data_IF_400489753247
#
_entry.id   IF_400489753247
#
_cell.length_a   1.000
_cell.length_b   1.000
_cell.length_c   1.000
_cell.angle_alpha   90.00
_cell.angle_beta   90.00
_cell.angle_gamma   90.00
#
_symmetry.space_group_name_H-M   'P 1'
#
loop_
_entity.id
_entity.type
_entity.pdbx_description
1 polymer ?
#
# COMPACT_ATOMS: atom_id res chain seq x y z
N UNK A 1 3.25 33.61 7.41
CA UNK A 1 3.87 32.39 8.27
C UNK A 1 3.73 30.96 8.43
N UNK A 2 2.46 30.47 7.93
CA UNK A 2 2.06 29.13 7.67
C UNK A 2 2.95 28.43 6.33
N UNK A 3 3.81 29.13 5.48
CA UNK A 3 4.09 28.47 4.49
C UNK A 3 5.36 27.83 5.15
N UNK A 4 6.06 28.81 6.03
CA UNK A 4 7.66 28.06 6.53
C UNK A 4 7.24 27.67 7.41
N UNK A 5 6.34 27.21 8.00
CA UNK A 5 6.22 26.04 8.81
C UNK A 5 6.26 24.35 7.85
N UNK A 6 5.40 24.81 6.77
CA UNK A 6 4.83 23.57 6.19
C UNK A 6 6.59 23.11 5.11
N UNK A 7 6.80 23.91 4.63
CA UNK A 7 8.12 23.96 4.25
C UNK A 7 9.27 22.93 4.78
N UNK A 8 8.96 23.30 6.46
CA UNK A 8 10.39 23.14 7.05
C UNK A 8 9.89 22.16 7.61
N UNK A 9 8.77 21.11 8.05
CA UNK A 9 7.86 19.74 8.04
C UNK A 9 8.41 19.02 6.66
N UNK A 10 8.47 19.60 5.88
CA UNK A 10 8.23 18.83 4.51
C UNK A 10 9.99 18.60 4.27
N UNK A 11 10.75 19.69 4.50
CA UNK A 11 12.07 19.13 4.35
C UNK A 11 13.00 18.34 5.36
N UNK A 12 12.36 18.50 6.50
CA UNK A 12 12.54 17.44 8.05
C UNK A 12 12.50 16.04 7.58
N UNK A 13 11.17 15.49 7.02
CA UNK A 13 10.71 14.03 6.65
C UNK A 13 11.54 14.11 5.25
N UNK A 14 11.95 14.36 4.58
CA UNK A 14 12.88 14.25 3.26
C UNK A 14 14.10 13.99 4.12
N UNK A 15 14.77 14.44 4.77
CA UNK A 15 15.80 14.11 5.45
C UNK A 15 16.14 13.13 6.66
N UNK A 16 14.44 13.23 7.26
CA UNK A 16 14.72 11.95 7.80
C UNK A 16 14.26 10.75 7.37
N UNK A 17 14.10 10.53 6.22
CA UNK A 17 13.71 9.62 5.14
C UNK A 17 12.04 8.65 5.51
N UNK A 18 11.25 9.68 6.13
CA UNK A 18 10.45 9.22 6.92
C UNK A 18 9.15 8.24 5.30
N UNK A 19 9.30 9.51 4.58
CA UNK A 19 9.03 8.36 3.40
C UNK A 19 9.11 7.19 2.88
N UNK A 20 10.08 6.89 2.81
CA UNK A 20 10.59 5.21 2.52
C UNK A 20 10.67 4.58 3.78
N UNK A 21 10.32 5.02 5.15
CA UNK A 21 10.48 3.74 5.69
C UNK A 21 9.14 3.60 6.21
N UNK A 22 8.17 4.57 5.77
CA UNK A 22 6.82 3.77 5.89
C UNK A 22 6.02 2.85 4.87
N UNK A 23 7.44 3.04 3.26
CA UNK A 23 6.82 2.28 2.48
C UNK A 23 7.61 1.05 2.75
N UNK A 24 9.00 1.14 3.69
CA UNK A 24 9.22 -0.13 3.97
C UNK A 24 9.05 -1.00 4.81
N UNK A 25 8.48 -0.34 5.94
CA UNK A 25 7.23 -0.85 7.19
C UNK A 25 6.43 -1.46 6.33
N UNK A 26 5.73 -1.14 5.39
CA UNK A 26 4.43 -1.49 4.43
C UNK A 26 4.47 -2.95 3.66
N UNK A 27 5.95 -2.60 3.58
CA UNK A 27 6.64 -3.96 2.64
C UNK A 27 6.74 -5.50 3.48
N UNK A 28 7.41 -4.71 4.37
CA UNK A 28 7.51 -5.95 5.51
C UNK A 28 6.37 -6.20 6.97
N UNK A 29 5.02 -5.66 6.55
CA UNK A 29 3.88 -5.80 7.14
C UNK A 29 3.70 -5.20 8.44
N UNK A 30 5.08 -4.38 9.00
CA UNK A 30 4.74 -3.56 10.14
C UNK A 30 3.58 -2.74 10.37
N UNK A 31 2.49 -3.55 10.84
CA UNK A 31 1.45 -2.68 10.96
C UNK A 31 1.19 -1.31 12.02
N UNK A 32 2.19 -1.74 13.43
CA UNK A 32 2.07 -0.97 14.33
C UNK A 32 2.82 0.42 14.17
N UNK A 33 4.02 0.27 13.42
CA UNK A 33 3.98 1.51 13.10
C UNK A 33 3.84 2.59 11.48
N UNK A 34 3.07 1.43 10.71
CA UNK A 34 2.64 2.11 9.62
C UNK A 34 1.32 2.97 10.33
N UNK A 35 0.72 2.14 11.53
CA UNK A 35 -0.78 3.12 11.99
C UNK A 35 -0.34 4.18 12.82
N UNK A 36 0.95 4.11 13.71
CA UNK A 36 0.89 5.25 14.66
C UNK A 36 1.54 6.49 13.29
N UNK A 37 2.41 6.63 12.39
CA UNK A 37 3.11 7.39 11.10
C UNK A 37 1.53 7.90 10.64
N UNK A 38 0.73 7.26 10.10
CA UNK A 38 -0.88 7.46 9.31
C UNK A 38 -1.71 8.20 10.55
N UNK A 39 -1.46 7.83 11.67
CA UNK A 39 -2.23 8.68 12.83
C UNK A 39 -1.93 9.99 13.02
N UNK A 40 -0.28 10.08 13.04
CA UNK A 40 0.70 11.23 13.09
C UNK A 40 -0.17 12.19 11.73
N UNK A 41 0.55 11.76 10.45
CA UNK A 41 0.02 12.26 9.65
C UNK A 41 -0.60 11.36 8.46
N UNK A 42 -1.88 11.21 8.26
CA UNK A 42 -2.53 10.49 6.89
C UNK A 42 -2.16 11.08 5.94
N UNK A 43 -1.22 12.25 5.41
CA UNK A 43 -1.28 12.52 4.54
C UNK A 43 0.00 11.49 3.78
N UNK A 44 0.49 11.01 4.64
CA UNK A 44 1.75 10.22 4.36
C UNK A 44 1.36 8.72 3.58
N UNK A 45 -0.05 8.74 3.68
CA UNK A 45 -0.40 7.79 2.42
C UNK A 45 -0.05 7.37 1.49
N UNK A 46 0.24 8.89 0.81
CA UNK A 46 0.52 8.95 -0.42
C UNK A 46 1.84 8.83 -0.70
N UNK A 47 3.07 8.47 0.28
CA UNK A 47 3.91 8.32 0.00
C UNK A 47 4.38 6.92 -0.75
N UNK A 48 5.68 6.99 -1.32
CA UNK A 48 6.01 6.25 -2.79
C UNK A 48 6.97 5.48 -2.65
N UNK A 49 7.17 4.13 -3.34
CA UNK A 49 8.81 3.52 -3.07
C UNK A 49 9.50 4.10 -4.04
N UNK A 50 9.53 5.11 -4.92
CA UNK A 50 10.27 5.45 -5.71
C UNK A 50 9.68 4.93 -7.36
N UNK A 51 9.00 4.02 -7.52
CA UNK A 51 8.07 3.61 -8.82
C UNK A 51 6.49 3.96 -8.61
N UNK A 52 6.85 5.28 -7.76
CA UNK A 52 4.87 5.88 -7.81
C UNK A 52 3.79 5.15 -7.72
N UNK A 53 4.17 3.62 -6.66
CA UNK A 53 3.32 2.83 -5.99
C UNK A 53 3.41 3.60 -4.52
N UNK A 54 1.94 4.06 -4.41
CA UNK A 54 1.38 4.44 -3.17
C UNK A 54 1.32 3.33 -1.99
N UNK A 55 1.29 3.77 -0.47
CA UNK A 55 1.37 2.84 0.06
C UNK A 55 0.43 1.43 0.19
N UNK A 56 -0.93 2.26 -0.65
CA UNK A 56 -2.05 1.32 -0.49
C UNK A 56 -1.92 -0.14 -1.68
N UNK A 57 -1.55 0.75 -2.70
CA UNK A 57 -0.72 -0.37 -3.72
C UNK A 57 0.33 -0.87 -3.26
N UNK A 58 1.26 -0.26 -2.71
CA UNK A 58 2.28 -1.85 -2.00
C UNK A 58 1.69 -2.61 -0.81
N UNK A 59 0.69 -2.14 -0.18
CA UNK A 59 0.15 -3.16 0.50
C UNK A 59 -0.78 -3.88 -0.10
N UNK A 60 -1.31 -3.83 -1.33
CA UNK A 60 -2.21 -4.76 -1.96
C UNK A 60 -0.90 -5.78 -2.84
N UNK A 61 0.08 -5.28 -2.86
CA UNK A 61 1.16 -5.96 -3.47
C UNK A 61 1.79 -7.26 -2.99
N UNK A 62 1.97 -6.62 -1.46
CA UNK A 62 2.56 -7.90 -0.45
C UNK A 62 2.03 -8.12 0.72
N UNK A 63 0.06 -8.24 -0.10
CA UNK A 63 -0.41 -8.96 0.92
C UNK A 63 -0.95 -8.61 2.15
N UNK A 64 -0.99 -7.75 2.43
CA UNK A 64 -0.71 -6.72 3.99
C UNK A 64 -2.51 -6.45 4.12
N UNK A 65 -2.83 -6.89 4.35
CA UNK A 65 -4.71 -7.15 5.07
C UNK A 65 -4.66 -6.00 6.12
N UNK A 66 -3.95 -6.22 6.85
CA UNK A 66 -4.12 -5.11 8.25
C UNK A 66 -4.08 -3.51 7.57
N UNK A 67 -3.05 -3.20 7.44
CA UNK A 67 -2.57 -1.62 6.28
C UNK A 67 -3.61 -1.64 5.21
N UNK A 68 -4.24 -2.79 4.43
CA UNK A 68 -4.88 -2.68 3.51
C UNK A 68 -6.39 -2.14 4.00
N UNK A 69 -6.75 -2.78 5.58
CA UNK A 69 -8.01 -2.39 5.81
C UNK A 69 -7.77 -0.63 6.45
N UNK A 70 -6.63 -0.63 7.01
CA UNK A 70 -6.09 0.86 8.02
C UNK A 70 -6.26 2.03 6.73
N UNK A 71 -6.27 1.92 5.60
CA UNK A 71 -6.07 2.68 4.45
C UNK A 71 -7.27 2.75 4.35
N UNK A 72 -8.05 1.57 3.78
CA UNK A 72 -9.54 1.41 3.58
C UNK A 72 -10.62 2.35 3.99
N UNK A 73 -9.86 2.25 5.48
CA UNK A 73 -10.38 3.08 6.83
C UNK A 73 -11.31 4.71 6.18
N UNK A 74 -10.01 5.21 5.66
CA UNK A 74 -9.85 6.99 4.91
C UNK A 74 -10.73 7.20 4.23
N UNK A 75 -11.02 8.27 4.25
CA UNK A 75 -12.05 9.46 3.53
C UNK A 75 -11.25 8.98 1.65
N UNK A 76 -10.15 9.44 1.76
CA UNK A 76 -9.18 9.08 0.98
C UNK A 76 -8.71 7.93 -0.28
N UNK A 77 -9.22 6.75 -0.19
CA UNK A 77 -9.16 5.43 -0.48
C UNK A 77 -9.47 5.33 -2.11
N UNK A 78 -10.61 6.24 -2.57
CA UNK A 78 -10.69 6.27 -3.78
C UNK A 78 -9.79 6.41 -4.64
N UNK A 79 -9.53 8.16 -4.43
CA UNK A 79 -8.82 8.65 -4.59
C UNK A 79 -6.94 7.62 -4.83
N UNK A 80 -6.61 7.02 -3.68
CA UNK A 80 -5.62 6.10 -3.57
C UNK A 80 -5.42 5.03 -4.40
N UNK A 81 -6.77 4.34 -4.71
CA UNK A 81 -6.76 3.08 -5.26
C UNK A 81 -6.80 3.67 -6.97
N UNK A 82 -7.50 4.82 -7.47
CA UNK A 82 -7.18 4.86 -8.72
C UNK A 82 -5.76 6.11 -9.15
N UNK A 83 -4.96 5.55 -8.57
CA UNK A 83 -3.67 5.77 -8.82
C UNK A 83 -2.80 4.84 -9.72
N UNK A 84 -2.12 5.09 -10.45
CA UNK A 84 -1.34 3.85 -11.73
C UNK A 84 -0.12 4.18 -11.25
N UNK A 85 0.87 3.23 -11.54
CA UNK A 85 2.27 3.47 -11.94
C UNK A 85 2.47 4.03 -12.58
N UNK A 86 3.82 4.81 -13.09
CA UNK A 86 3.95 5.72 -13.96
C UNK A 86 4.65 4.85 -14.91
N UNK A 87 5.21 3.36 -14.49
CA UNK A 87 6.27 3.42 -15.78
C UNK A 87 4.89 2.06 -16.59
N UNK A 88 4.09 1.28 -16.05
CA UNK A 88 3.52 0.25 -16.55
C UNK A 88 2.06 0.50 -16.54
N UNK A 89 1.72 1.61 -15.83
CA UNK A 89 0.14 1.70 -15.71
C UNK A 89 -0.97 0.99 -14.70
N UNK A 90 -0.03 0.42 -14.18
CA UNK A 90 -0.47 -0.45 -12.66
C UNK A 90 -1.67 -0.18 -12.19
N UNK A 91 -2.75 -0.74 -12.38
CA UNK A 91 -3.90 -0.04 -11.08
C UNK A 91 -3.81 -1.46 -10.17
N UNK A 92 -5.32 -0.90 -9.06
CA UNK A 92 -4.73 -1.69 -7.96
C UNK A 92 -5.28 -3.32 -7.98
N UNK A 93 -5.77 -3.85 -9.24
CA UNK A 93 -5.91 -4.99 -9.49
C UNK A 93 -4.79 -6.28 -10.19
N UNK A 94 -3.84 -4.93 -10.86
CA UNK A 94 -3.05 -5.28 -11.41
C UNK A 94 -1.72 -6.12 -10.20
N UNK A 95 -1.65 -4.81 -9.19
CA UNK A 95 -1.44 -5.51 -8.21
C UNK A 95 -1.51 -6.18 -7.15
N UNK A 96 -2.81 -6.77 -7.07
CA UNK A 96 -3.32 -7.84 -6.32
C UNK A 96 -3.08 -9.23 -7.14
N UNK A 97 -2.59 -9.00 -8.80
CA UNK A 97 -2.16 -10.30 -9.56
C UNK A 97 -0.80 -10.29 -9.59
N UNK A 98 -0.13 -9.72 -9.17
CA UNK A 98 1.16 -9.79 -9.01
C UNK A 98 1.95 -10.73 -8.70
N UNK A 99 3.30 -11.34 -8.76
CA UNK A 99 3.82 -12.84 -7.83
C UNK A 99 3.91 -11.62 -6.44
N UNK A 100 3.36 -12.25 -5.44
CA UNK A 100 3.31 -11.70 -4.08
C UNK A 100 5.11 -12.21 -3.36
N UNK A 101 5.77 -11.55 -3.03
CA UNK A 101 6.63 -11.84 -2.16
C UNK A 101 7.24 -12.96 -1.60
N UNK A 102 7.69 -14.10 -1.90
CA UNK A 102 7.88 -14.95 -1.42
C UNK A 102 7.82 -15.36 -0.24
N UNK A 103 7.83 -14.40 0.83
CA UNK A 103 8.67 -14.48 2.56
C UNK A 103 6.75 -14.49 2.82
N UNK A 104 6.10 -14.24 2.34
CA UNK A 104 4.59 -14.54 3.06
C UNK A 104 3.71 -15.75 2.41
N UNK A 105 4.29 -16.37 1.28
CA UNK A 105 3.84 -17.38 0.87
C UNK A 105 4.19 -19.13 1.62
N UNK A 106 6.02 -18.57 1.56
CA UNK A 106 6.12 -20.07 2.39
C UNK A 106 5.78 -20.61 3.35
N UNK A 107 5.02 -19.54 4.34
CA UNK A 107 3.94 -20.20 5.74
C UNK A 107 2.79 -20.96 5.02
N UNK A 108 2.29 -20.89 4.16
CA UNK A 108 1.09 -22.01 3.60
C UNK A 108 1.91 -23.01 3.06
N UNK A 109 1.38 -24.10 3.75
CA UNK A 109 1.41 -25.10 3.39
C UNK A 109 0.89 -25.82 2.12
N UNK A 110 1.61 -26.58 1.05
CA UNK A 110 1.30 -26.84 -0.14
C UNK A 110 0.93 -25.47 -0.90
N UNK A 111 1.04 -25.91 -2.48
CA UNK A 111 0.61 -25.10 -3.67
C UNK A 111 -0.82 -24.83 -3.64
N UNK A 112 -1.79 -25.87 -3.46
CA UNK A 112 -2.99 -25.75 -3.77
C UNK A 112 -3.68 -24.51 -2.65
N UNK A 113 -3.16 -24.26 -1.41
CA UNK A 113 -3.35 -23.37 -0.28
C UNK A 113 -2.82 -22.39 -0.51
N UNK A 114 -1.31 -21.91 -0.92
CA UNK A 114 -0.66 -21.10 -1.77
C UNK A 114 -1.80 -20.35 -2.48
N UNK A 115 -2.41 -20.97 -3.66
CA UNK A 115 -3.03 -20.31 -4.79
C UNK A 115 -4.37 -20.13 -4.35
N UNK A 116 -4.97 -20.74 -3.18
CA UNK A 116 -6.64 -20.75 -2.70
C UNK A 116 -6.23 -19.60 -1.94
N UNK A 117 -5.20 -18.60 -1.31
CA UNK A 117 -5.15 -17.73 -0.48
C UNK A 117 -5.29 -16.25 -1.24
N UNK A 118 -4.19 -16.23 -2.48
CA UNK A 118 -3.96 -15.21 -3.48
C UNK A 118 -5.38 -15.20 -4.53
N UNK A 119 -6.10 -16.52 -4.49
CA UNK A 119 -7.40 -16.20 -5.32
C UNK A 119 -8.54 -15.89 -4.20
N UNK A 120 -8.49 -15.38 -2.62
CA UNK A 120 -8.85 -15.18 -2.21
C UNK A 120 -8.78 -13.68 -2.00
N UNK A 121 -7.56 -12.83 -1.83
CA UNK A 121 -7.11 -11.73 -1.61
C UNK A 121 -6.97 -11.28 -3.08
N UNK A 122 -7.55 -11.66 -4.60
CA UNK A 122 -7.57 -10.96 -5.69
C UNK A 122 -9.28 -10.94 -5.66
N UNK A 123 -10.25 -11.58 -4.94
CA UNK A 123 -11.53 -11.39 -5.31
C UNK A 123 -11.50 -10.30 -4.21
N UNK A 124 -10.89 -10.09 -3.34
CA UNK A 124 -11.30 -8.78 -2.04
C UNK A 124 -11.15 -7.61 -2.91
N UNK A 125 -9.95 -7.48 -3.50
CA UNK A 125 -9.33 -6.50 -3.84
C UNK A 125 -10.57 -6.31 -5.47
N UNK A 126 -10.87 -7.17 -6.19
CA UNK A 126 -12.03 -6.79 -7.54
C UNK A 126 -13.00 -6.37 -7.29
N UNK A 127 -13.88 -6.90 -5.85
CA UNK A 127 -14.59 -6.91 -5.35
C UNK A 127 -14.97 -5.49 -4.50
N UNK A 128 -13.99 -5.05 -3.78
CA UNK A 128 -14.25 -3.75 -3.14
C UNK A 128 -14.10 -2.77 -3.72
N UNK A 129 -13.49 -2.56 -5.53
CA UNK A 129 -13.53 -1.38 -6.11
C UNK A 129 -14.26 -1.29 -7.06
N UNK A 130 -15.10 -2.01 -7.12
CA UNK A 130 -16.26 -2.92 -8.32
C UNK A 130 -15.78 -2.74 -9.66
N UNK A 131 -14.70 -3.36 -9.59
CA UNK A 131 -13.90 -3.45 -10.90
C UNK A 131 -14.93 -4.91 -11.75
N UNK A 132 -15.82 -4.26 -12.15
CA UNK A 132 -16.74 -5.08 -13.02
C UNK A 132 -15.86 -5.29 -14.79
N UNK A 133 -15.22 -6.54 -13.94
CA UNK A 133 -14.54 -7.23 -15.60
C UNK A 133 -15.11 -7.43 -16.77
N UNK A 134 -14.62 -6.79 -17.68
CA UNK A 134 -15.10 -6.33 -19.24
C UNK A 134 -15.53 -8.01 -19.76
#
# INVERSE_FOLDING_TARGET
>A
MRAQISISDTQQREVGRVRDAIVRATKEGNFEFVFEIVKADPQLVWSNDGKSKNIFSVAVQYRQAKIFSLIYGLDIKIALADTRDDFYDNNLLHMAGMLAPSTSLNDIAGAALQMQRELQWFKVISLTFNFTVF
#
